data_IF_501601120196
#
_entry.id   IF_501601120196
#
_cell.length_a   1.000
_cell.length_b   1.000
_cell.length_c   1.000
_cell.angle_alpha   90.00
_cell.angle_beta   90.00
_cell.angle_gamma   90.00
#
_symmetry.space_group_name_H-M   'P 1'
#
loop_
_entity.id
_entity.type
_entity.pdbx_description
1 polymer ?
#
# COMPACT_ATOMS: atom_id res chain seq x y z
N UNK A 1 -29.95 0.96 9.00
CA UNK A 1 -30.39 1.87 7.61
C UNK A 1 -29.13 2.81 7.44
N UNK A 2 -28.39 2.25 6.08
CA UNK A 2 -27.37 3.63 5.69
C UNK A 2 -27.81 4.83 5.63
N UNK A 3 -27.35 5.60 6.22
CA UNK A 3 -27.23 7.05 6.18
C UNK A 3 -26.93 7.86 4.75
N UNK A 4 -28.05 8.60 4.06
CA UNK A 4 -26.77 9.43 2.41
C UNK A 4 -25.89 10.20 3.13
N UNK A 5 -24.65 10.03 2.60
CA UNK A 5 -23.18 10.70 2.52
C UNK A 5 -23.12 11.19 1.73
N UNK A 6 -22.61 12.68 1.49
CA UNK A 6 -21.60 13.24 0.59
C UNK A 6 -20.44 13.29 0.65
N UNK A 7 -19.49 13.27 -0.30
CA UNK A 7 -18.12 13.99 -0.61
C UNK A 7 -17.58 14.77 -1.44
N UNK A 8 -16.85 15.88 -1.53
CA UNK A 8 -15.97 15.76 -2.77
C UNK A 8 -14.92 14.43 -2.93
N UNK A 9 -14.98 13.98 -4.09
CA UNK A 9 -14.15 12.62 -4.59
C UNK A 9 -13.07 13.08 -5.26
N UNK A 10 -12.57 14.49 -5.40
CA UNK A 10 -11.58 14.85 -6.14
C UNK A 10 -10.45 15.36 -5.22
N UNK A 11 -9.48 15.58 -5.83
CA UNK A 11 -7.93 16.08 -4.99
C UNK A 11 -8.38 17.81 -4.82
N UNK A 12 -8.06 18.03 -3.65
CA UNK A 12 -8.31 19.21 -2.74
C UNK A 12 -7.33 20.34 -3.85
N UNK A 13 -7.63 21.29 -4.27
CA UNK A 13 -7.28 22.51 -5.18
C UNK A 13 -7.75 22.66 -6.36
N UNK A 14 -7.48 23.84 -7.28
CA UNK A 14 -8.12 24.18 -8.46
C UNK A 14 -8.01 23.19 -9.29
N UNK A 15 -8.85 22.93 -10.55
CA UNK A 15 -8.17 21.93 -11.38
C UNK A 15 -9.56 22.03 -12.79
N UNK A 16 -9.94 21.44 -13.38
CA UNK A 16 -10.64 21.44 -14.88
C UNK A 16 -11.87 20.88 -14.20
N UNK A 17 -11.86 19.65 -13.31
CA UNK A 17 -13.06 18.74 -12.92
C UNK A 17 -13.15 18.98 -11.33
N UNK A 18 -14.47 18.82 -10.68
CA UNK A 18 -14.37 18.94 -9.44
C UNK A 18 -15.43 17.86 -9.18
N UNK A 19 -15.78 16.54 -8.73
CA UNK A 19 -16.51 15.85 -8.28
C UNK A 19 -17.30 15.71 -7.30
N UNK A 20 -18.54 15.86 -6.51
CA UNK A 20 -18.88 15.73 -5.72
C UNK A 20 -19.94 14.23 -5.53
N UNK A 21 -19.59 13.14 -5.02
CA UNK A 21 -20.19 12.21 -4.74
C UNK A 21 -20.72 12.02 -3.68
N UNK A 22 -22.60 11.08 -3.88
CA UNK A 22 -23.50 11.06 -3.14
C UNK A 22 -23.45 9.50 -2.76
N UNK A 23 -23.77 8.73 -1.61
CA UNK A 23 -24.10 7.21 -1.91
C UNK A 23 -25.38 7.00 -0.58
N UNK A 24 -25.79 6.08 -0.84
CA UNK A 24 -27.02 5.84 0.46
C UNK A 24 -28.33 6.40 0.04
N UNK A 25 -29.70 5.89 0.79
CA UNK A 25 -30.89 6.43 0.27
C UNK A 25 -31.45 7.78 0.30
N UNK A 26 -32.08 7.64 -1.07
CA UNK A 26 -32.16 9.41 -1.27
C UNK A 26 -31.06 10.39 -1.98
N UNK A 27 -30.38 9.38 -2.22
CA UNK A 27 -28.85 10.36 -3.33
C UNK A 27 -29.42 10.77 -4.41
N UNK A 28 -29.83 10.16 -5.30
CA UNK A 28 -30.39 10.85 -6.50
C UNK A 28 -31.62 11.96 -6.18
N UNK A 29 -32.38 11.74 -4.92
CA UNK A 29 -33.36 13.13 -5.01
C UNK A 29 -32.59 13.96 -4.71
N UNK A 30 -31.40 14.16 -3.60
CA UNK A 30 -30.88 15.07 -2.99
C UNK A 30 -29.67 15.59 -3.92
N UNK A 31 -29.21 14.91 -5.21
CA UNK A 31 -28.48 15.39 -5.47
C UNK A 31 -29.37 16.20 -6.79
N UNK A 32 -30.74 15.78 -7.13
CA UNK A 32 -31.64 16.80 -7.97
C UNK A 32 -32.11 17.82 -6.86
N UNK A 33 -31.68 18.25 -5.53
CA UNK A 33 -32.21 19.38 -5.73
C UNK A 33 -31.15 20.15 -5.54
N UNK A 34 -29.73 20.30 -6.03
CA UNK A 34 -28.85 20.85 -6.28
C UNK A 34 -28.57 21.05 -8.05
N UNK A 35 -29.39 19.72 -8.84
CA UNK A 35 -28.61 19.86 -10.22
C UNK A 35 -29.61 20.21 -10.85
N UNK A 36 -30.21 20.97 -11.79
CA UNK A 36 -31.22 20.72 -13.10
C UNK A 36 -30.67 20.86 -14.23
N UNK A 37 -30.67 19.63 -14.76
CA UNK A 37 -30.96 19.41 -16.07
C UNK A 37 -31.59 20.53 -17.15
N UNK A 38 -30.45 20.64 -18.06
CA UNK A 38 -31.43 21.29 -19.07
C UNK A 38 -31.76 20.69 -20.35
N UNK A 39 -32.40 19.43 -19.77
CA UNK A 39 -33.44 18.54 -20.69
C UNK A 39 -34.92 18.79 -19.87
N UNK A 40 -36.07 17.61 -20.18
CA UNK A 40 -36.96 17.30 -19.56
C UNK A 40 -36.65 17.10 -18.12
N UNK A 41 -36.16 15.74 -18.07
CA UNK A 41 -36.33 14.82 -17.28
C UNK A 41 -35.44 15.09 -16.19
N UNK A 42 -35.85 14.88 -14.67
CA UNK A 42 -35.07 15.47 -13.43
C UNK A 42 -34.04 14.38 -13.59
N UNK A 43 -33.06 14.67 -12.75
CA UNK A 43 -32.20 13.74 -12.36
C UNK A 43 -32.54 12.61 -11.20
N UNK A 44 -33.41 13.02 -10.51
CA UNK A 44 -33.94 12.00 -9.72
C UNK A 44 -35.24 10.86 -10.44
N UNK A 45 -35.26 11.07 -11.87
CA UNK A 45 -36.22 10.12 -12.86
C UNK A 45 -34.76 9.68 -13.72
N UNK A 46 -34.39 10.13 -13.86
CA UNK A 46 -33.20 9.72 -15.25
C UNK A 46 -32.57 8.43 -15.12
N UNK A 47 -32.77 7.66 -16.16
CA UNK A 47 -32.14 6.08 -16.22
C UNK A 47 -30.65 5.95 -15.64
N UNK A 48 -30.71 4.77 -14.85
CA UNK A 48 -29.05 4.56 -14.80
C UNK A 48 -28.08 4.88 -15.26
N UNK A 49 -27.10 5.54 -14.69
CA UNK A 49 -25.57 5.57 -15.32
C UNK A 49 -26.13 6.51 -16.43
N UNK A 50 -27.28 6.91 -16.88
CA UNK A 50 -27.10 8.28 -17.94
C UNK A 50 -26.67 9.40 -17.33
N UNK A 51 -25.62 9.82 -18.38
CA UNK A 51 -25.41 11.08 -18.19
C UNK A 51 -26.21 12.84 -18.67
N UNK A 52 -26.24 13.28 -17.95
CA UNK A 52 -26.96 14.84 -17.86
C UNK A 52 -26.40 15.69 -17.55
N UNK A 53 -26.28 17.03 -18.94
CA UNK A 53 -25.98 18.08 -18.91
C UNK A 53 -26.56 19.17 -18.26
N UNK A 54 -26.49 20.12 -17.28
CA UNK A 54 -27.35 21.21 -16.61
C UNK A 54 -26.49 22.03 -16.13
N UNK A 55 -27.42 22.62 -14.48
CA UNK A 55 -27.05 23.53 -13.74
C UNK A 55 -26.97 22.96 -12.50
N UNK A 56 -25.77 23.73 -11.70
CA UNK A 56 -25.58 23.34 -10.44
C UNK A 56 -25.78 24.68 -9.12
N UNK A 57 -26.50 24.48 -8.79
CA UNK A 57 -27.21 25.71 -7.80
C UNK A 57 -26.95 25.45 -6.10
N UNK A 58 -26.72 26.68 -5.25
CA UNK A 58 -25.98 26.38 -4.31
C UNK A 58 -27.54 26.48 -3.33
N UNK A 59 -27.35 26.39 -1.94
CA UNK A 59 -28.55 25.86 -0.81
C UNK A 59 -29.64 27.72 -0.75
N UNK A 60 -28.98 28.50 -1.69
CA UNK A 60 -30.20 29.45 -1.38
C UNK A 60 -30.84 29.69 -3.38
N UNK A 61 -29.81 28.88 -3.87
CA UNK A 61 -30.63 28.53 -5.04
C UNK A 61 -30.00 29.47 -6.48
N UNK A 62 -28.73 30.28 -6.08
CA UNK A 62 -27.98 30.68 -6.77
C UNK A 62 -27.49 29.96 -7.50
N UNK A 63 -26.96 30.28 -8.99
CA UNK A 63 -26.32 29.45 -10.01
C UNK A 63 -24.79 29.69 -9.44
N UNK A 64 -24.70 28.41 -9.41
CA UNK A 64 -23.04 28.13 -8.62
C UNK A 64 -21.93 27.64 -10.49
N UNK A 65 -22.37 26.93 -11.32
CA UNK A 65 -22.32 26.57 -11.97
C UNK A 65 -22.73 25.80 -13.12
N UNK A 66 -22.28 24.91 -14.19
CA UNK A 66 -22.42 24.10 -15.42
C UNK A 66 -22.02 22.93 -15.11
N UNK A 67 -22.93 21.58 -15.25
CA UNK A 67 -21.99 21.11 -15.09
C UNK A 67 -22.48 19.64 -15.81
N UNK A 68 -22.02 18.18 -15.29
CA UNK A 68 -22.63 16.81 -15.70
C UNK A 68 -23.40 16.13 -14.47
N UNK A 69 -24.66 15.68 -14.31
CA UNK A 69 -24.63 14.81 -12.81
C UNK A 69 -25.17 13.30 -13.93
N UNK A 70 -25.38 12.33 -13.06
CA UNK A 70 -25.82 10.77 -13.38
C UNK A 70 -26.28 10.49 -11.90
N UNK A 71 -27.31 8.89 -11.83
CA UNK A 71 -27.18 8.32 -10.99
C UNK A 71 -27.08 7.00 -11.21
N UNK A 72 -26.72 6.16 -10.03
CA UNK A 72 -26.58 4.69 -10.13
C UNK A 72 -27.72 4.27 -9.17
N UNK A 73 -28.45 2.82 -9.89
CA UNK A 73 -28.99 2.49 -9.38
C UNK A 73 -28.34 1.11 -8.25
N UNK A 74 -29.10 1.12 -7.14
CA UNK A 74 -28.80 -0.25 -6.30
C UNK A 74 -29.05 -1.41 -7.44
N UNK A 75 -28.20 -2.77 -7.25
CA UNK A 75 -27.19 -2.81 -6.74
C UNK A 75 -25.64 -2.55 -7.78
N UNK A 76 -26.53 -1.98 -8.59
CA UNK A 76 -25.19 -2.00 -9.35
C UNK A 76 -24.29 -0.10 -9.72
N UNK A 77 -24.21 0.04 -8.65
CA UNK A 77 -22.85 1.18 -8.24
C UNK A 77 -21.78 0.67 -7.68
N UNK A 78 -20.93 1.86 -7.10
CA UNK A 78 -19.66 1.60 -6.68
C UNK A 78 -19.99 0.81 -5.32
N UNK A 79 -20.81 1.19 -4.16
CA UNK A 79 -21.50 0.99 -2.62
C UNK A 79 -21.98 -0.08 -2.78
N UNK A 80 -22.89 -0.29 -4.14
CA UNK A 80 -23.73 -1.11 -3.74
C UNK A 80 -25.25 -0.57 -3.44
N UNK A 81 -25.27 0.84 -2.87
CA UNK A 81 -26.36 1.66 -2.95
C UNK A 81 -26.64 2.54 -3.91
N UNK A 82 -27.73 3.08 -3.61
CA UNK A 82 -27.66 4.15 -4.83
C UNK A 82 -26.86 5.22 -4.59
N UNK A 83 -26.66 5.78 -6.06
CA UNK A 83 -25.18 6.82 -5.52
C UNK A 83 -26.05 7.96 -6.97
N UNK A 84 -24.99 9.31 -6.50
CA UNK A 84 -25.14 10.18 -7.47
C UNK A 84 -23.76 11.02 -7.67
N UNK A 85 -23.65 11.37 -8.84
CA UNK A 85 -22.11 12.12 -9.12
C UNK A 85 -22.44 13.16 -9.63
N UNK A 86 -21.96 14.77 -9.63
CA UNK A 86 -22.20 15.22 -9.99
C UNK A 86 -20.41 16.15 -10.21
N UNK A 87 -20.51 16.55 -11.30
CA UNK A 87 -19.05 16.95 -11.94
C UNK A 87 -19.46 18.42 -12.38
N UNK A 88 -18.33 19.48 -11.80
CA UNK A 88 -18.70 20.58 -12.42
C UNK A 88 -16.86 21.25 -12.66
N UNK A 89 -16.58 22.75 -12.66
CA UNK A 89 -15.62 22.75 -12.83
C UNK A 89 -14.74 22.42 -10.96
N UNK A 90 -13.60 22.54 -11.09
CA UNK A 90 -13.11 22.02 -10.31
C UNK A 90 -12.35 22.79 -9.20
N UNK A 91 -13.42 24.06 -8.97
CA UNK A 91 -13.25 25.42 -8.04
C UNK A 91 -12.88 24.72 -6.97
N UNK A 92 -12.28 24.97 -5.78
CA UNK A 92 -12.56 24.73 -4.18
C UNK A 92 -13.38 25.22 -3.63
N UNK A 93 -14.06 26.84 -3.97
CA UNK A 93 -14.90 27.45 -3.38
C UNK A 93 -16.46 26.62 -3.66
N UNK A 94 -16.59 26.41 -5.17
CA UNK A 94 -18.08 26.04 -6.05
C UNK A 94 -18.04 24.83 -5.13
N UNK A 95 -17.11 23.63 -4.91
CA UNK A 95 -17.08 22.56 -4.59
C UNK A 95 -17.66 22.23 -3.41
N UNK A 96 -17.00 23.14 -2.69
CA UNK A 96 -17.62 23.53 -0.71
C UNK A 96 -19.31 24.02 -0.72
N UNK A 97 -19.45 24.75 -1.34
CA UNK A 97 -20.49 25.82 -1.31
C UNK A 97 -21.85 24.47 -1.90
N UNK A 98 -21.77 23.62 -3.31
CA UNK A 98 -22.43 22.40 -3.58
C UNK A 98 -22.67 21.55 -2.51
N UNK A 99 -21.24 20.96 -1.78
CA UNK A 99 -21.40 20.07 -1.28
C UNK A 99 -22.30 20.73 0.22
N UNK A 100 -21.91 21.97 1.06
CA UNK A 100 -23.14 22.65 1.46
C UNK A 100 -23.85 22.46 1.61
N UNK A 101 -25.00 22.82 -0.09
CA UNK A 101 -26.20 22.36 -0.12
C UNK A 101 -26.41 21.21 -0.13
N UNK A 102 -25.50 20.17 -0.36
CA UNK A 102 -25.87 18.78 -0.46
C UNK A 102 -26.09 17.89 1.09
N UNK A 103 -25.45 18.72 2.00
CA UNK A 103 -25.81 18.30 3.34
C UNK A 103 -27.27 19.28 3.73
N UNK A 104 -27.27 20.33 3.49
CA UNK A 104 -28.97 21.06 3.62
C UNK A 104 -29.77 20.49 2.92
N UNK A 105 -29.84 19.39 1.79
CA UNK A 105 -30.81 18.49 1.24
C UNK A 105 -30.71 17.17 2.27
N UNK A 106 -29.84 17.19 3.07
CA UNK A 106 -30.18 15.77 4.14
C UNK A 106 -28.91 14.88 4.21
N UNK A 107 -27.61 14.80 3.17
CA UNK A 107 -26.55 14.70 3.37
C UNK A 107 -25.93 14.62 4.40
N UNK A 108 -25.36 13.78 4.98
CA UNK A 108 -24.01 13.80 6.29
C UNK A 108 -22.95 13.86 5.49
N UNK A 109 -21.65 14.73 5.76
CA UNK A 109 -20.13 14.76 5.01
C UNK A 109 -19.61 12.96 5.45
N UNK A 110 -19.18 12.78 4.31
CA UNK A 110 -18.69 10.98 4.63
C UNK A 110 -17.25 11.02 5.36
N UNK A 111 -17.17 10.06 5.82
CA UNK A 111 -15.71 10.05 6.55
C UNK A 111 -14.98 9.58 5.63
N UNK A 112 -13.57 9.51 5.92
CA UNK A 112 -12.58 8.91 4.90
C UNK A 112 -12.69 7.48 4.87
N UNK A 113 -12.27 7.45 3.70
CA UNK A 113 -12.95 5.74 3.36
C UNK A 113 -14.59 4.71 3.19
N UNK A 114 -15.05 5.96 3.41
CA UNK A 114 -16.85 5.66 3.73
C UNK A 114 -17.38 4.53 2.57
N UNK A 115 -17.13 5.33 1.32
CA UNK A 115 -17.64 4.67 0.00
C UNK A 115 -16.98 3.27 0.07
N UNK A 116 -15.36 3.22 -0.17
CA UNK A 116 -14.75 1.94 -0.15
C UNK A 116 -15.13 0.90 0.83
N UNK A 117 -15.69 1.64 2.27
CA UNK A 117 -16.16 0.66 3.56
C UNK A 117 -17.48 0.20 3.00
N UNK A 118 -18.51 0.80 2.62
CA UNK A 118 -19.75 0.17 2.26
C UNK A 118 -19.90 -0.57 0.71
N UNK A 119 -19.16 -0.34 0.08
CA UNK A 119 -18.85 -1.18 -1.42
C UNK A 119 -18.50 -3.05 -0.62
N UNK A 120 -17.74 -2.64 0.26
CA UNK A 120 -16.89 -3.89 1.26
C UNK A 120 -18.48 -4.32 1.71
N UNK A 121 -19.02 -3.98 2.80
CA UNK A 121 -19.90 -4.23 3.72
C UNK A 121 -20.88 -5.11 2.44
N UNK A 122 -21.07 -4.37 1.69
CA UNK A 122 -22.58 -4.82 0.58
C UNK A 122 -22.10 -5.93 -0.72
N UNK A 123 -20.28 -6.27 -0.55
CA UNK A 123 -20.30 -7.40 -1.25
C UNK A 123 -19.49 -7.12 -2.36
N UNK A 124 -19.72 -5.58 -2.65
CA UNK A 124 -18.90 -5.19 -4.31
C UNK A 124 -17.55 -5.64 -4.21
N UNK A 125 -16.81 -5.61 -2.92
CA UNK A 125 -15.39 -5.95 -3.47
C UNK A 125 -15.10 -6.79 -1.90
N UNK A 126 -14.00 -7.16 -1.48
CA UNK A 126 -13.77 -8.35 -0.55
C UNK A 126 -12.45 -7.07 0.13
N UNK A 127 -11.56 -7.72 1.05
CA UNK A 127 -11.14 -6.21 1.99
C UNK A 127 -9.62 -6.38 1.14
N UNK A 128 -9.02 -7.42 0.69
CA UNK A 128 -8.14 -7.26 -0.11
C UNK A 128 -7.93 -6.45 -1.51
N UNK A 129 -8.92 -6.41 -2.38
CA UNK A 129 -9.85 -5.87 -2.83
C UNK A 129 -9.70 -4.39 -2.84
N UNK A 130 -10.27 -3.82 -1.61
CA UNK A 130 -10.79 -3.05 -0.72
C UNK A 130 -9.27 -2.02 -0.31
N UNK A 131 -8.36 -2.20 0.14
CA UNK A 131 -6.72 -2.12 0.44
C UNK A 131 -6.31 -1.77 -1.00
N UNK A 132 -6.87 -2.69 -1.88
CA UNK A 132 -5.85 -2.59 -3.52
C UNK A 132 -6.45 -0.70 -3.96
N UNK A 133 -7.33 -0.19 -3.82
CA UNK A 133 -8.01 1.01 -3.70
C UNK A 133 -6.66 2.26 -3.41
N UNK A 134 -6.70 1.72 -2.40
CA UNK A 134 -5.76 2.65 -1.73
C UNK A 134 -4.27 2.75 -2.69
N UNK A 135 -3.74 1.44 -2.52
CA UNK A 135 -2.93 1.27 -2.93
C UNK A 135 -2.45 1.80 -4.75
N UNK A 136 -3.33 1.44 -5.36
CA UNK A 136 -3.17 2.16 -6.85
C UNK A 136 -3.39 3.37 -6.89
N UNK A 137 -4.26 4.28 -5.81
CA UNK A 137 -3.94 5.57 -5.29
C UNK A 137 -2.92 6.41 -5.13
N UNK A 138 -2.21 5.60 -4.66
CA UNK A 138 -0.71 6.34 -4.45
C UNK A 138 0.00 5.17 -4.72
N UNK A 139 0.01 5.15 -5.64
CA UNK A 139 1.26 3.93 -6.58
C UNK A 139 2.03 5.23 -6.95
N UNK A 140 3.40 4.78 -6.89
CA UNK A 140 4.03 5.79 -7.30
C UNK A 140 4.90 5.61 -8.49
N UNK A 141 5.03 4.14 -8.74
CA UNK A 141 5.37 3.25 -9.84
C UNK A 141 4.87 2.52 -10.74
N UNK A 142 4.94 2.52 -12.19
CA UNK A 142 4.07 1.85 -12.86
C UNK A 142 4.12 0.13 -12.35
N UNK A 143 4.76 -0.77 -11.85
CA UNK A 143 4.59 -1.80 -11.17
C UNK A 143 3.81 -2.09 -9.93
N UNK A 144 4.30 -1.33 -9.07
CA UNK A 144 3.29 -1.01 -8.17
C UNK A 144 1.85 -0.55 -8.76
N UNK A 145 1.29 -0.06 -9.58
CA UNK A 145 0.27 0.68 -10.07
C UNK A 145 -0.07 -0.86 -10.61
N UNK A 146 -0.12 -1.50 -11.50
CA UNK A 146 -0.03 -2.96 -12.10
C UNK A 146 -0.64 -3.86 -10.66
N UNK A 147 0.36 -3.93 -9.61
CA UNK A 147 0.23 -5.05 -8.93
C UNK A 147 -1.35 -4.67 -8.40
N UNK A 148 -1.56 -2.95 -7.69
CA UNK A 148 -2.94 -2.73 -7.12
C UNK A 148 -4.00 -2.89 -8.10
N UNK A 149 -4.10 -2.64 -9.36
CA UNK A 149 -4.87 -3.01 -10.10
C UNK A 149 -4.94 -4.63 -10.31
N UNK A 150 -4.40 -5.40 -10.85
CA UNK A 150 -4.46 -6.89 -10.63
C UNK A 150 -5.03 -7.82 -9.28
N UNK A 151 -4.42 -6.43 -8.06
CA UNK A 151 -4.89 -7.12 -6.78
C UNK A 151 -6.73 -6.82 -6.65
N UNK A 152 -7.04 -5.28 -7.11
CA UNK A 152 -8.22 -4.75 -7.39
C UNK A 152 -9.18 -5.96 -8.01
N UNK A 153 -8.78 -6.30 -8.89
CA UNK A 153 -9.63 -7.35 -10.20
C UNK A 153 -9.49 -8.58 -9.61
N UNK A 154 -8.96 -8.61 -8.24
CA UNK A 154 -9.27 -10.40 -7.09
C UNK A 154 -8.35 -10.83 -7.51
N UNK A 155 -7.42 -10.95 -7.78
CA UNK A 155 -5.96 -11.87 -8.54
C UNK A 155 -6.10 -12.85 -6.88
N UNK A 156 -5.61 -11.51 -5.78
CA UNK A 156 -4.54 -12.26 -4.37
C UNK A 156 -6.14 -12.81 -4.31
N UNK A 157 -7.39 -12.24 -3.88
CA UNK A 157 -8.85 -13.54 -3.46
C UNK A 157 -9.13 -14.57 -4.12
N UNK A 158 -8.83 -14.76 -5.44
CA UNK A 158 -8.97 -16.22 -6.02
C UNK A 158 -8.17 -17.17 -5.70
N UNK A 159 -6.94 -16.82 -5.63
CA UNK A 159 -5.47 -17.80 -5.06
C UNK A 159 -6.41 -18.26 -3.21
N UNK A 160 -6.58 -17.01 -3.07
CA UNK A 160 -7.02 -17.03 -1.10
C UNK A 160 -7.86 -17.96 -1.23
N UNK A 161 -8.89 -17.99 -2.37
CA UNK A 161 -10.38 -18.66 -2.11
C UNK A 161 -10.02 -19.92 -2.59
N UNK A 162 -9.26 -20.18 -3.44
CA UNK A 162 -8.43 -21.69 -3.72
C UNK A 162 -7.85 -22.38 -2.72
N UNK A 163 -7.68 -22.12 -1.68
CA UNK A 163 -7.14 -22.28 -0.33
C UNK A 163 -8.13 -22.67 0.68
N UNK A 164 -8.93 -21.30 0.61
CA UNK A 164 -9.79 -21.85 1.69
C UNK A 164 -11.27 -22.59 1.33
N UNK A 165 -11.28 -23.06 -0.27
CA UNK A 165 -12.66 -23.81 -0.30
C UNK A 165 -12.14 -25.25 -0.48
N UNK A 166 -10.79 -25.72 -0.57
CA UNK A 166 -10.40 -26.90 -0.08
C UNK A 166 -10.07 -26.71 1.13
N UNK A 167 -9.57 -26.50 1.79
CA UNK A 167 -9.72 -26.82 3.55
C UNK A 167 -11.44 -26.55 3.66
N UNK A 168 -12.12 -26.08 3.28
CA UNK A 168 -13.46 -25.95 3.61
C UNK A 168 -13.74 -27.51 3.35
N UNK A 169 -13.98 -27.62 1.73
CA UNK A 169 -14.17 -29.01 1.42
C UNK A 169 -13.81 -30.22 2.47
N UNK A 170 -13.04 -30.30 3.00
CA UNK A 170 -12.04 -30.87 3.65
C UNK A 170 -12.91 -31.37 5.32
N UNK A 171 -12.76 -29.99 5.87
CA UNK A 171 -13.44 -29.67 7.19
C UNK A 171 -15.03 -30.70 7.18
N UNK A 172 -15.99 -30.00 5.91
CA UNK A 172 -17.21 -30.53 6.06
C UNK A 172 -17.22 -32.16 5.27
N UNK A 173 -16.09 -32.54 4.63
CA UNK A 173 -16.27 -33.98 4.46
C UNK A 173 -15.94 -34.48 5.74
N UNK A 174 -15.00 -34.03 6.65
CA UNK A 174 -14.56 -34.72 8.14
C UNK A 174 -15.91 -34.69 8.66
N UNK A 175 -16.64 -33.64 8.99
CA UNK A 175 -17.76 -33.40 9.95
C UNK A 175 -18.79 -34.48 9.57
N UNK A 176 -19.34 -34.60 7.90
CA UNK A 176 -20.17 -35.34 7.57
C UNK A 176 -19.91 -36.95 8.04
N UNK A 177 -18.52 -37.49 7.91
CA UNK A 177 -18.13 -38.81 8.40
C UNK A 177 -18.34 -38.97 10.28
N UNK A 178 -18.04 -37.83 11.11
CA UNK A 178 -18.32 -37.91 12.12
C UNK A 178 -19.68 -37.97 12.51
N UNK A 179 -20.86 -37.18 11.98
CA UNK A 179 -21.96 -36.96 12.13
C UNK A 179 -23.05 -38.07 11.79
N UNK A 180 -22.32 -38.82 10.96
CA UNK A 180 -23.42 -39.76 10.13
C UNK A 180 -22.54 -40.88 9.83
N UNK A 181 -21.99 -41.75 10.94
CA UNK A 181 -21.35 -42.81 10.94
C UNK A 181 -22.03 -44.35 10.13
N UNK A 182 -23.42 -44.18 10.29
CA UNK A 182 -24.10 -44.93 9.74
C UNK A 182 -24.36 -45.13 8.46
N UNK A 183 -23.91 -43.74 7.50
CA UNK A 183 -24.09 -43.93 6.18
C UNK A 183 -23.17 -44.36 5.32
N UNK A 184 -23.04 -44.91 4.43
CA UNK A 184 -22.27 -45.18 2.91
C UNK A 184 -21.13 -44.25 2.97
N UNK A 185 -20.54 -43.32 4.01
CA UNK A 185 -19.84 -41.69 3.41
C UNK A 185 -18.55 -42.65 3.31
N UNK A 186 -17.71 -42.64 2.18
CA UNK A 186 -16.84 -43.06 2.24
C UNK A 186 -15.43 -42.46 3.18
N UNK A 187 -14.88 -43.07 3.89
CA UNK A 187 -14.15 -42.12 5.08
C UNK A 187 -12.54 -41.62 4.14
N UNK A 188 -12.52 -40.73 4.66
CA UNK A 188 -11.05 -39.81 3.87
C UNK A 188 -9.45 -40.51 4.37
N UNK A 189 -9.20 -41.43 3.50
CA UNK A 189 -8.24 -42.23 4.08
C UNK A 189 -7.18 -41.08 4.46
N UNK A 190 -6.04 -41.56 5.39
CA UNK A 190 -5.47 -40.28 6.10
C UNK A 190 -4.37 -39.88 5.14
N UNK A 191 -3.86 -40.56 3.83
CA UNK A 191 -3.04 -40.44 2.69
C UNK A 191 -3.66 -39.44 2.29
N UNK A 192 -5.20 -39.42 1.63
CA UNK A 192 -5.68 -38.01 0.59
C UNK A 192 -5.86 -36.94 1.37
N UNK A 193 -6.12 -36.72 3.36
CA UNK A 193 -6.07 -35.42 3.75
C UNK A 193 -4.48 -35.07 3.79
N UNK A 194 -3.55 -36.29 3.82
CA UNK A 194 -2.26 -35.49 3.79
C UNK A 194 -1.75 -34.88 2.29
N UNK A 195 -2.29 -35.25 1.39
CA UNK A 195 -1.73 -35.39 -0.09
C UNK A 195 -3.09 -33.10 0.02
N UNK A 196 -4.01 -33.08 0.53
CA UNK A 196 -4.78 -31.68 0.60
C UNK A 196 -3.68 -30.84 1.42
N UNK A 197 -3.40 -31.23 2.61
CA UNK A 197 -3.26 -30.33 3.64
C UNK A 197 -1.50 -30.13 3.09
N UNK A 198 -0.61 -30.96 2.86
CA UNK A 198 0.49 -30.59 1.71
C UNK A 198 0.52 -29.90 1.22
N UNK A 199 -0.51 -30.10 0.02
CA UNK A 199 -0.81 -28.56 -0.66
C UNK A 199 -0.93 -27.80 -0.75
N UNK A 200 -1.90 -27.43 0.40
CA UNK A 200 -2.41 -26.15 1.16
C UNK A 200 -1.06 -26.01 1.47
N UNK A 201 -0.58 -26.13 1.99
CA UNK A 201 0.70 -25.28 2.98
C UNK A 201 2.00 -25.13 2.02
N UNK A 202 2.00 -25.69 1.06
CA UNK A 202 2.65 -25.43 -0.31
C UNK A 202 2.50 -24.16 -0.94
N UNK A 203 0.98 -23.97 -0.83
CA UNK A 203 0.01 -23.15 -1.65
C UNK A 203 0.61 -21.59 -0.91
N UNK A 204 0.21 -21.91 0.56
CA UNK A 204 0.67 -20.35 1.23
C UNK A 204 2.08 -20.03 1.65
N UNK A 205 3.36 -21.31 1.62
CA UNK A 205 4.53 -21.12 1.71
C UNK A 205 4.76 -20.05 0.28
N UNK A 206 3.82 -20.74 -0.96
CA UNK A 206 4.29 -19.54 -2.14
C UNK A 206 3.86 -18.32 -2.05
N UNK A 207 3.10 -18.27 -1.39
CA UNK A 207 2.16 -17.03 -1.13
C UNK A 207 3.00 -16.30 -0.15
N UNK A 208 3.50 -16.60 1.18
CA UNK A 208 4.42 -15.84 1.65
C UNK A 208 5.72 -15.77 1.21
N UNK A 209 6.42 -16.18 0.25
CA UNK A 209 7.66 -16.02 -0.24
C UNK A 209 7.31 -14.70 -0.95
N UNK A 210 6.12 -14.16 -1.72
CA UNK A 210 5.73 -13.01 -2.14
C UNK A 210 6.16 -11.90 -1.31
N UNK A 211 5.77 -12.18 0.03
CA UNK A 211 5.36 -10.93 0.94
C UNK A 211 6.34 -9.87 0.77
N UNK A 212 7.74 -10.29 0.86
CA UNK A 212 9.12 -8.95 0.68
C UNK A 212 8.73 -8.17 -0.92
N UNK A 213 8.24 -8.92 -1.60
CA UNK A 213 8.74 -8.06 -2.64
C UNK A 213 7.41 -7.56 -3.06
N UNK A 214 6.20 -7.60 -2.52
CA UNK A 214 4.95 -7.06 -2.41
C UNK A 214 5.12 -5.92 -1.49
N UNK A 215 5.87 -5.72 -0.17
CA UNK A 215 6.14 -4.83 0.69
C UNK A 215 6.81 -3.79 -0.09
N UNK A 216 8.04 -4.25 -0.41
CA UNK A 216 9.09 -3.41 -1.33
C UNK A 216 8.34 -2.79 -2.85
N UNK A 217 7.64 -3.24 -3.20
CA UNK A 217 7.09 -2.16 -4.38
C UNK A 217 5.73 -1.05 -3.90
N UNK A 218 5.24 -1.87 -2.71
CA UNK A 218 4.15 -0.79 -2.32
C UNK A 218 5.15 0.16 -1.71
N UNK A 219 5.53 -0.27 -0.82
CA UNK A 219 6.20 0.81 0.39
C UNK A 219 7.99 1.57 -0.23
N UNK A 220 8.33 0.86 -1.25
CA UNK A 220 9.78 1.45 -1.56
C UNK A 220 11.15 0.59 -1.00
N UNK A 221 11.80 0.89 -1.78
CA UNK A 221 13.30 0.36 -0.81
C UNK A 221 13.63 1.56 -0.23
N UNK A 222 13.77 0.78 1.20
CA UNK A 222 14.46 1.95 2.61
C UNK A 222 15.82 1.76 2.32
N UNK A 223 16.33 2.89 1.79
CA UNK A 223 17.86 3.44 1.68
C UNK A 223 18.45 4.05 2.54
N UNK A 224 18.73 4.06 3.50
CA UNK A 224 19.84 4.50 4.47
C UNK A 224 21.03 5.47 4.45
N UNK A 225 20.69 6.55 4.43
CA UNK A 225 21.86 7.67 3.81
C UNK A 225 22.89 7.68 5.94
N UNK A 226 23.99 7.14 5.88
CA UNK A 226 25.05 7.16 7.16
C UNK A 226 26.20 8.15 6.20
N UNK A 227 27.03 8.43 7.42
CA UNK A 227 28.37 9.46 7.21
C UNK A 227 28.50 10.63 8.20
N UNK A 228 29.70 10.62 8.14
CA UNK A 228 30.37 12.02 9.05
C UNK A 228 29.45 13.30 8.72
N UNK A 229 28.98 14.08 9.72
CA UNK A 229 29.08 14.99 9.44
C UNK A 229 29.49 16.30 8.16
N UNK A 230 28.97 17.22 7.66
CA UNK A 230 29.24 17.63 6.55
C UNK A 230 29.98 16.87 5.37
N UNK A 231 29.55 15.55 5.24
CA UNK A 231 29.97 14.40 4.25
C UNK A 231 29.24 15.16 3.00
N UNK A 232 27.98 15.79 3.54
CA UNK A 232 27.01 15.90 2.26
C UNK A 232 25.86 15.23 2.23
N UNK A 233 25.16 14.34 3.64
CA UNK A 233 24.41 13.85 3.02
C UNK A 233 23.33 14.13 2.52
N UNK A 234 22.91 15.58 3.38
CA UNK A 234 21.62 16.70 3.04
C UNK A 234 21.15 16.93 2.26
N UNK A 235 23.02 17.12 1.54
CA UNK A 235 22.86 18.18 -0.11
C UNK A 235 22.24 16.63 -0.81
N UNK A 236 23.11 15.56 -0.37
CA UNK A 236 22.46 14.39 -1.89
C UNK A 236 21.31 13.79 -1.65
N UNK A 237 20.37 14.28 -0.71
CA UNK A 237 18.80 13.92 -0.58
C UNK A 237 18.12 15.18 -1.60
N UNK A 238 18.61 16.48 -1.10
CA UNK A 238 18.01 17.46 -1.68
C UNK A 238 17.88 17.65 -3.21
N UNK A 239 19.78 17.05 -3.64
CA UNK A 239 19.99 16.72 -4.65
C UNK A 239 19.11 15.66 -5.56
N UNK A 240 18.91 14.29 -4.82
CA UNK A 240 18.19 13.61 -5.29
C UNK A 240 16.57 13.72 -5.48
N UNK A 241 16.42 14.31 -4.75
CA UNK A 241 14.64 15.08 -4.28
C UNK A 241 14.33 16.29 -5.35
N UNK A 242 15.53 16.92 -5.84
CA UNK A 242 15.33 17.72 -7.05
C UNK A 242 15.63 17.19 -8.86
N UNK A 243 16.41 16.13 -8.25
CA UNK A 243 16.72 15.75 -9.92
C UNK A 243 15.71 15.48 -10.72
N UNK A 244 15.81 15.69 -11.87
CA UNK A 244 14.45 16.01 -13.22
C UNK A 244 14.52 15.08 -13.27
N UNK A 245 14.82 13.58 -13.14
CA UNK A 245 13.88 12.21 -13.90
C UNK A 245 13.29 11.62 -12.16
N UNK A 246 13.49 12.49 -11.37
CA UNK A 246 12.78 12.10 -9.40
C UNK A 246 11.49 12.54 -9.72
N UNK A 247 10.37 11.24 -9.46
CA UNK A 247 9.16 12.19 -8.96
C UNK A 247 8.96 12.21 -7.44
N UNK A 248 8.73 13.32 -6.55
CA UNK A 248 8.93 13.76 -5.79
C UNK A 248 7.32 13.65 -5.11
N UNK A 249 6.75 13.28 -3.85
CA UNK A 249 5.25 13.28 -3.77
C UNK A 249 5.86 13.51 -2.37
N UNK A 250 5.51 15.21 -1.78
CA UNK A 250 5.34 15.24 -0.23
C UNK A 250 3.92 15.04 0.03
N UNK A 251 3.49 14.01 0.53
CA UNK A 251 2.34 14.03 1.46
C UNK A 251 2.33 15.43 2.49
N UNK A 252 1.31 16.01 2.71
CA UNK A 252 1.07 17.08 3.73
C UNK A 252 0.38 16.03 4.81
N UNK A 253 1.35 16.24 6.28
CA UNK A 253 1.14 15.59 7.37
C UNK A 253 1.45 14.35 8.18
N UNK A 254 2.77 14.31 7.59
CA UNK A 254 3.69 13.11 8.17
C UNK A 254 4.79 14.06 8.64
N UNK A 255 4.64 15.52 9.69
CA UNK A 255 5.63 16.22 10.02
C UNK A 255 6.47 15.96 11.47
N UNK A 256 6.04 14.68 11.86
CA UNK A 256 6.45 14.46 13.15
C UNK A 256 7.69 13.45 13.57
N UNK A 257 7.57 12.43 12.37
CA UNK A 257 8.59 11.38 12.66
C UNK A 257 9.29 11.86 11.38
N UNK A 258 11.05 11.52 11.68
CA UNK A 258 12.07 11.28 10.76
C UNK A 258 11.92 11.94 8.99
N UNK A 259 12.58 12.33 8.82
CA UNK A 259 12.52 13.46 7.53
C UNK A 259 12.64 11.87 6.34
N UNK A 260 11.63 11.19 5.28
CA UNK A 260 11.96 10.03 4.96
C UNK A 260 11.28 11.52 3.68
N UNK A 261 11.96 11.09 2.77
CA UNK A 261 11.88 11.53 1.33
C UNK A 261 11.76 10.40 0.42
N UNK A 262 10.59 10.31 -0.62
CA UNK A 262 10.24 9.24 -1.27
C UNK A 262 10.46 9.68 -3.00
N UNK A 263 11.30 8.76 -3.32
CA UNK A 263 12.57 9.44 -4.93
C UNK A 263 11.84 8.17 -5.87
N UNK A 264 11.38 8.07 -7.12
CA UNK A 264 11.59 7.02 -8.02
C UNK A 264 12.48 7.52 -8.90
N UNK A 265 13.74 6.33 -9.30
CA UNK A 265 15.01 6.12 -9.53
C UNK A 265 14.99 5.40 -11.08
N UNK A 266 15.00 4.88 -12.16
CA UNK A 266 15.14 4.06 -12.54
C UNK A 266 14.34 3.21 -12.14
N UNK A 267 13.02 3.47 -12.52
CA UNK A 267 11.48 3.41 -12.70
C UNK A 267 11.16 2.27 -11.02
N UNK A 268 12.02 2.54 -9.77
CA UNK A 268 12.11 1.98 -8.66
C UNK A 268 11.57 2.87 -7.68
N UNK A 269 11.06 2.60 -6.70
CA UNK A 269 10.72 3.39 -5.81
C UNK A 269 11.74 3.44 -4.82
N UNK A 270 12.15 4.47 -4.40
CA UNK A 270 13.23 4.28 -3.11
C UNK A 270 12.56 5.39 -1.84
N UNK A 271 12.74 5.29 -0.75
CA UNK A 271 12.23 5.49 0.56
C UNK A 271 13.92 6.03 1.33
N UNK A 272 14.00 7.31 0.83
CA UNK A 272 15.27 7.86 1.64
C UNK A 272 15.39 8.57 3.05
N UNK A 273 16.25 7.84 3.91
CA UNK A 273 16.41 8.27 5.24
C UNK A 273 17.44 8.64 5.82
N UNK A 274 17.47 10.09 6.09
CA UNK A 274 18.62 10.95 6.46
C UNK A 274 18.75 10.74 7.92
N UNK A 275 20.05 9.84 8.48
CA UNK A 275 20.49 9.36 9.57
C UNK A 275 20.86 11.03 10.18
N UNK A 276 21.16 11.93 9.49
CA UNK A 276 21.76 13.43 9.89
C UNK A 276 20.79 14.03 10.90
N UNK A 277 19.55 14.03 10.25
CA UNK A 277 18.46 15.04 10.65
C UNK A 277 18.11 14.28 12.35
N UNK A 278 18.89 13.56 13.13
CA UNK A 278 18.30 12.84 14.08
C UNK A 278 19.30 13.60 15.22
N UNK A 279 20.50 14.69 14.69
CA UNK A 279 21.64 14.89 15.59
C UNK A 279 21.83 16.21 16.00
N UNK A 280 20.66 16.45 15.26
CA UNK A 280 21.00 18.29 15.58
C UNK A 280 20.06 19.14 16.89
N UNK A 281 20.28 18.32 17.88
CA UNK A 281 20.33 19.02 19.15
C UNK A 281 20.86 18.89 20.45
N UNK A 282 21.24 20.14 20.96
CA UNK A 282 22.55 19.62 22.34
C UNK A 282 21.42 19.26 23.56
N UNK A 283 20.82 18.76 23.15
CA UNK A 283 19.80 17.90 24.85
C UNK A 283 20.26 16.31 25.03
N UNK A 284 19.41 15.92 26.07
CA UNK A 284 19.48 14.42 26.29
C UNK A 284 18.75 13.54 25.03
N UNK A 285 18.52 14.20 23.95
CA UNK A 285 17.64 13.99 22.92
C UNK A 285 18.97 12.84 22.12
N UNK A 286 20.46 13.11 22.45
CA UNK A 286 21.18 12.54 21.59
C UNK A 286 21.66 10.92 21.47
N UNK A 287 20.92 10.57 22.95
CA UNK A 287 20.91 8.73 22.81
C UNK A 287 19.30 8.27 21.84
N UNK A 288 18.51 9.17 22.00
CA UNK A 288 17.50 8.91 20.95
C UNK A 288 17.50 8.84 19.74
N UNK A 289 18.82 9.98 19.45
CA UNK A 289 18.95 9.89 18.23
C UNK A 289 20.36 9.05 17.56
N UNK A 290 21.09 8.12 18.39
CA UNK A 290 21.37 7.01 18.38
C UNK A 290 20.80 5.86 17.69
N UNK A 291 19.96 5.50 18.92
CA UNK A 291 19.37 4.45 18.66
C UNK A 291 18.04 4.67 17.26
N UNK A 292 17.52 5.75 16.95
CA UNK A 292 16.85 5.92 16.11
C UNK A 292 17.99 5.77 14.83
N UNK A 293 18.87 6.17 14.54
CA UNK A 293 20.12 6.01 13.50
C UNK A 293 20.33 4.37 13.20
N UNK A 294 20.70 3.69 14.41
CA UNK A 294 20.80 2.47 14.21
C UNK A 294 19.47 1.38 14.18
N UNK A 295 18.21 1.96 14.50
CA UNK A 295 16.76 1.36 14.32
C UNK A 295 17.07 0.99 12.62
N UNK A 296 16.99 2.59 12.13
CA UNK A 296 16.96 2.52 10.85
C UNK A 296 17.76 2.06 9.62
N UNK A 297 18.96 1.64 10.40
CA UNK A 297 20.07 0.88 9.54
C UNK A 297 19.60 -0.94 9.72
N UNK A 298 19.23 -0.75 10.99
CA UNK A 298 18.65 -2.60 11.04
C UNK A 298 16.91 -3.01 10.16
N UNK A 299 16.90 -1.56 9.66
CA UNK A 299 15.22 -1.49 8.81
C UNK A 299 15.79 -1.57 7.29
N UNK A 300 17.22 -1.09 7.23
CA UNK A 300 17.77 -0.50 5.45
C UNK A 300 17.57 -1.95 4.77
N UNK A 301 16.82 -1.83 3.70
CA UNK A 301 17.48 -2.73 2.74
C UNK A 301 18.53 -2.28 1.85
N UNK A 302 18.88 -0.63 1.63
CA UNK A 302 20.24 -0.50 0.89
C UNK A 302 20.84 0.75 1.86
N UNK A 303 21.96 0.60 2.18
CA UNK A 303 22.58 1.54 2.52
C UNK A 303 23.55 2.68 1.48
N UNK A 304 23.33 4.09 1.88
CA UNK A 304 24.08 4.55 0.74
C UNK A 304 25.47 5.37 1.90
N UNK A 305 26.66 4.91 2.17
CA UNK A 305 27.58 5.34 2.87
C UNK A 305 28.37 6.36 2.02
N UNK A 306 27.95 8.16 2.33
CA UNK A 306 28.47 9.33 2.31
C UNK A 306 29.70 9.66 3.08
N UNK A 307 30.76 9.71 2.18
CA UNK A 307 32.19 10.31 2.28
C UNK A 307 32.32 11.60 1.83
N UNK A 308 33.06 12.03 2.30
CA UNK A 308 34.02 13.14 1.26
C UNK A 308 35.08 13.06 1.04
N UNK A 309 35.20 12.75 -0.50
CA UNK A 309 36.33 12.77 -1.50
C UNK A 309 37.55 13.33 -1.63
N UNK A 310 37.86 14.38 -0.53
CA UNK A 310 38.51 15.30 -0.85
C UNK A 310 39.36 15.28 -0.11
N UNK A 311 39.54 13.89 0.76
CA UNK A 311 40.21 13.30 2.63
C UNK A 311 40.01 12.17 2.47
N UNK A 312 41.06 11.27 3.11
CA UNK A 312 41.20 10.36 3.10
C UNK A 312 40.56 9.88 4.41
N UNK A 313 39.49 8.62 3.98
CA UNK A 313 38.54 7.93 4.71
C UNK A 313 39.29 7.65 6.71
N UNK A 314 38.54 8.00 7.21
CA UNK A 314 39.22 8.03 8.61
C UNK A 314 38.78 7.41 9.29
N UNK A 315 39.11 6.59 10.75
CA UNK A 315 38.76 5.29 11.52
C UNK A 315 37.15 5.53 11.59
N UNK A 316 36.40 6.44 11.87
CA UNK A 316 34.85 6.54 11.81
C UNK A 316 34.53 6.67 10.41
N UNK A 317 34.97 6.67 9.35
CA UNK A 317 34.18 6.65 8.34
C UNK A 317 34.52 4.76 8.17
N UNK A 318 35.56 4.12 8.22
CA UNK A 318 35.80 2.82 8.47
C UNK A 318 34.71 2.16 9.51
N UNK A 319 34.19 2.67 10.74
CA UNK A 319 33.75 2.05 11.61
C UNK A 319 32.08 2.07 11.08
N UNK A 320 31.45 2.98 10.33
CA UNK A 320 30.48 2.97 10.05
C UNK A 320 30.18 2.46 8.63
N UNK A 321 31.58 1.97 7.81
CA UNK A 321 31.10 1.45 6.56
C UNK A 321 31.08 0.13 6.98
N UNK A 322 31.92 -0.34 8.25
CA UNK A 322 32.06 -1.68 8.68
C UNK A 322 30.27 -2.04 9.24
N UNK A 323 29.92 -1.51 10.20
CA UNK A 323 28.63 -1.11 10.55
C UNK A 323 27.27 -1.25 9.03
N UNK A 324 27.58 -0.61 8.15
CA UNK A 324 26.84 -0.89 7.50
C UNK A 324 26.46 -2.22 6.27
N UNK A 325 27.90 -2.53 5.78
CA UNK A 325 28.17 -3.73 5.31
C UNK A 325 27.56 -4.93 6.20
N UNK A 326 27.62 -4.65 7.94
CA UNK A 326 27.24 -6.16 8.36
C UNK A 326 25.65 -6.11 8.62
N UNK A 327 25.08 -5.04 8.27
CA UNK A 327 23.55 -5.08 7.98
C UNK A 327 22.46 -4.85 7.14
N UNK A 328 23.15 -4.18 5.62
CA UNK A 328 22.75 -4.60 4.47
C UNK A 328 23.78 -4.23 2.97
N UNK A 329 22.59 -4.32 1.98
CA UNK A 329 23.64 -3.74 1.01
C UNK A 329 24.05 -2.65 0.63
N UNK A 330 25.79 -2.46 0.69
CA UNK A 330 25.77 -1.21 1.29
C UNK A 330 26.60 -0.35 -0.49
N UNK A 331 26.82 0.74 -1.31
CA UNK A 331 27.14 1.83 -1.94
C UNK A 331 27.87 2.62 -1.18
N UNK A 332 29.30 2.68 -1.28
CA UNK A 332 30.10 3.99 -0.82
C UNK A 332 30.12 5.04 -2.04
N UNK A 333 29.47 5.70 -1.31
CA UNK A 333 29.65 7.55 -2.36
C UNK A 333 30.67 8.37 -2.30
N UNK A 334 31.26 8.84 -2.68
CA UNK A 334 32.49 9.38 -2.33
C UNK A 334 31.87 11.14 -3.02
N UNK A 335 31.33 11.73 -2.12
CA UNK A 335 30.93 13.16 -2.26
C UNK A 335 32.41 14.05 -2.59
N UNK A 336 32.02 15.13 -3.15
CA UNK A 336 32.84 16.39 -3.85
C UNK A 336 33.51 16.81 -4.78
N UNK A 337 33.27 15.58 -5.87
CA UNK A 337 33.93 15.81 -6.93
C UNK A 337 34.25 16.91 -7.47
N UNK A 338 33.34 17.85 -7.32
CA UNK A 338 33.46 19.08 -8.01
C UNK A 338 34.71 19.82 -7.46
N UNK A 339 35.15 19.15 -6.47
CA UNK A 339 36.25 20.78 -5.45
C UNK A 339 37.76 20.02 -5.96
N UNK A 340 38.99 20.58 -5.79
CA UNK A 340 40.08 20.27 -6.26
C UNK A 340 40.62 19.29 -5.03
N UNK A 341 41.38 18.59 -5.21
CA UNK A 341 42.17 17.42 -4.18
C UNK A 341 41.16 15.92 -4.01
N UNK A 342 39.84 15.91 -5.16
CA UNK A 342 39.34 14.95 -4.91
C UNK A 342 40.00 13.52 -5.48
N UNK A 343 40.04 12.39 -4.25
CA UNK A 343 40.13 11.07 -5.13
C UNK A 343 39.37 10.24 -5.01
N UNK A 344 39.54 8.85 -5.39
CA UNK A 344 38.36 7.72 -4.95
C UNK A 344 38.79 7.19 -3.73
N UNK A 345 38.07 7.28 -2.67
CA UNK A 345 38.09 6.47 -1.73
C UNK A 345 38.77 5.00 -1.82
N UNK A 346 39.84 4.03 -1.17
CA UNK A 346 40.07 3.27 -1.09
C UNK A 346 40.15 2.58 0.23
N UNK A 347 38.88 1.74 0.56
CA UNK A 347 38.38 1.35 1.90
C UNK A 347 39.73 0.21 1.85
N UNK A 348 40.11 -0.15 3.26
CA UNK A 348 41.13 -0.94 3.50
C UNK A 348 40.62 -2.86 3.28
N UNK A 349 41.59 -3.21 2.57
CA UNK A 349 40.82 -4.43 2.91
C UNK A 349 40.10 -5.58 3.58
N UNK A 350 40.46 -5.49 4.64
CA UNK A 350 40.08 -5.90 6.17
C UNK A 350 38.26 -5.23 6.19
N UNK A 351 37.75 -4.04 5.88
CA UNK A 351 37.00 -3.38 6.20
C UNK A 351 36.10 -3.28 5.02
N UNK A 352 35.99 -3.75 3.80
CA UNK A 352 34.80 -4.08 2.66
C UNK A 352 35.36 -5.28 1.78
N UNK A 353 34.46 -5.68 1.51
CA UNK A 353 34.51 -6.83 0.04
C UNK A 353 34.74 -6.36 -0.85
N UNK A 354 35.30 -7.11 -1.50
CA UNK A 354 36.30 -6.50 -2.84
C UNK A 354 35.03 -6.16 -3.91
N UNK A 355 33.66 -6.54 -3.22
CA UNK A 355 32.65 -6.19 -4.52
C UNK A 355 31.67 -5.14 -4.03
N UNK A 356 32.63 -4.14 -2.87
CA UNK A 356 31.72 -2.66 -2.90
C UNK A 356 31.80 -1.89 -4.21
N UNK A 357 30.92 -1.66 -3.84
CA UNK A 357 30.53 -0.43 -5.16
C UNK A 357 30.76 1.21 -4.49
N UNK A 358 31.71 1.46 -5.42
CA UNK A 358 31.91 3.12 -5.29
C UNK A 358 31.36 3.87 -6.54
N UNK A 359 30.84 4.79 -6.16
CA UNK A 359 30.39 5.82 -6.79
C UNK A 359 30.90 7.34 -6.36
N UNK A 360 31.61 7.98 -7.45
CA UNK A 360 31.97 9.28 -7.60
C UNK A 360 31.39 10.27 -7.72
N UNK A 361 30.41 11.66 -7.20
CA UNK A 361 29.80 12.01 -7.29
C UNK A 361 29.47 13.86 -6.68
N UNK A 362 29.05 14.84 -7.39
CA UNK A 362 28.97 15.62 -6.55
C UNK A 362 27.84 16.18 -6.34
N UNK A 363 27.26 16.08 -5.30
CA UNK A 363 25.70 16.33 -4.97
C UNK A 363 25.19 18.37 -4.65
N UNK A 364 26.32 18.77 -5.54
CA UNK A 364 25.97 20.31 -5.37
C UNK A 364 25.79 20.72 -6.79
N UNK A 365 26.73 19.93 -7.66
CA UNK A 365 26.43 19.88 -9.31
C UNK A 365 25.80 19.00 -10.33
N UNK A 366 25.50 18.10 -9.48
CA UNK A 366 24.90 17.10 -10.14
C UNK A 366 25.34 15.96 -10.92
N UNK A 367 27.17 16.08 -10.58
CA UNK A 367 27.69 15.45 -11.68
C UNK A 367 27.84 13.57 -10.77
N UNK A 368 27.71 12.99 -11.28
CA UNK A 368 27.51 11.28 -11.08
C UNK A 368 26.22 10.81 -10.46
N UNK A 369 25.22 11.83 -10.54
CA UNK A 369 23.72 11.22 -10.07
C UNK A 369 23.21 10.16 -11.07
N UNK A 370 23.46 10.34 -12.40
CA UNK A 370 23.02 9.41 -13.34
C UNK A 370 23.77 8.00 -13.16
N UNK A 371 25.18 7.67 -12.52
CA UNK A 371 25.62 7.02 -12.05
C UNK A 371 25.12 6.40 -10.96
N UNK A 372 24.32 6.81 -9.97
CA UNK A 372 24.12 6.68 -8.86
C UNK A 372 23.00 5.84 -9.34
N UNK A 373 21.68 6.74 -10.15
CA UNK A 373 20.37 6.09 -10.14
C UNK A 373 20.79 4.86 -11.12
N UNK A 374 21.88 4.48 -11.94
CA UNK A 374 22.12 2.81 -12.72
C UNK A 374 22.39 2.46 -11.71
N UNK A 375 23.28 2.34 -10.93
CA UNK A 375 23.82 1.69 -9.73
C UNK A 375 22.37 1.76 -8.85
N UNK A 376 21.79 2.45 -8.41
CA UNK A 376 20.61 1.87 -7.39
C UNK A 376 19.75 1.07 -8.31
N UNK A 377 19.07 1.28 -9.19
CA UNK A 377 18.24 0.53 -10.46
C UNK A 377 18.58 -0.62 -10.74
N UNK A 378 19.85 -1.10 -10.72
CA UNK A 378 20.53 -2.38 -10.62
C UNK A 378 20.97 -3.28 -9.22
N UNK A 379 20.94 -2.67 -8.36
CA UNK A 379 20.78 -3.38 -6.81
C UNK A 379 18.45 -3.44 -6.72
N UNK A 380 18.14 -2.52 -7.26
CA UNK A 380 16.91 -2.69 -7.03
C UNK A 380 16.02 -3.82 -7.78
N UNK A 381 17.21 -4.27 -8.89
CA UNK A 381 16.63 -5.35 -9.99
C UNK A 381 16.65 -6.65 -9.27
N UNK A 382 17.64 -6.96 -8.23
CA UNK A 382 18.11 -7.90 -7.87
C UNK A 382 17.44 -7.92 -6.41
N UNK A 383 17.05 -6.71 -5.51
CA UNK A 383 15.54 -7.45 -4.69
C UNK A 383 14.49 -7.69 -5.57
N UNK A 384 14.07 -6.95 -6.31
CA UNK A 384 12.89 -7.05 -6.90
C UNK A 384 13.01 -7.65 -8.67
N UNK A 385 13.26 -8.64 -9.18
CA UNK A 385 13.94 -9.22 -10.22
C UNK A 385 12.33 -9.21 -10.79
N UNK A 386 12.52 -8.53 -12.25
CA UNK A 386 11.68 -8.97 -13.01
C UNK A 386 11.16 -9.57 -14.16
N UNK A 387 11.75 -11.09 -14.03
CA UNK A 387 11.76 -11.98 -14.22
C UNK A 387 10.60 -13.22 -13.58
N UNK A 388 10.58 -12.86 -12.23
CA UNK A 388 9.38 -13.35 -11.26
C UNK A 388 7.98 -13.32 -12.29
N UNK A 389 7.49 -12.91 -13.01
CA UNK A 389 6.46 -12.55 -13.38
C UNK A 389 5.28 -13.92 -12.65
N UNK A 390 4.99 -13.36 -11.41
CA UNK A 390 3.64 -13.52 -10.56
C UNK A 390 3.01 -12.61 -11.49
N UNK A 391 1.63 -13.07 -11.45
CA UNK A 391 0.30 -12.72 -12.63
C UNK A 391 0.28 -11.59 -11.82
N UNK A 392 -0.09 -10.07 -12.02
CA UNK A 392 0.07 -8.93 -11.32
C UNK A 392 -1.15 -9.01 -10.42
N UNK A 393 -0.89 -8.50 -9.11
CA UNK A 393 -2.22 -9.12 -8.40
C UNK A 393 -1.94 -9.77 -7.33
N UNK A 394 -1.56 -10.67 -7.13
CA UNK A 394 -0.29 -11.75 -6.86
C UNK A 394 0.02 -12.00 -5.23
N UNK A 395 0.74 -10.52 -5.27
CA UNK A 395 1.46 -10.64 -4.20
C UNK A 395 0.84 -9.94 -3.04
N UNK A 396 1.53 -10.26 -1.86
CA UNK A 396 1.12 -9.68 -0.15
C UNK A 396 1.82 -8.43 0.09
N UNK A 397 0.92 -7.41 -0.32
CA UNK A 397 1.94 -6.13 0.01
C UNK A 397 1.38 -5.44 1.44
N UNK A 398 1.15 -6.09 2.37
CA UNK A 398 1.31 -5.42 3.70
C UNK A 398 1.14 -6.49 5.16
N UNK A 399 1.59 -5.83 6.14
CA UNK A 399 2.05 -6.68 6.90
C UNK A 399 0.90 -7.26 7.70
N UNK A 400 -0.64 -6.68 7.64
CA UNK A 400 -1.91 -7.73 7.92
C UNK A 400 -1.99 -9.18 6.94
N UNK A 401 -1.78 -8.64 6.37
CA UNK A 401 -1.78 -10.06 4.63
C UNK A 401 -0.99 -10.53 5.35
N UNK A 402 0.38 -10.59 5.59
CA UNK A 402 1.49 -11.54 5.90
C UNK A 402 1.52 -12.02 7.30
N UNK A 403 0.70 -11.32 7.87
CA UNK A 403 0.36 -11.84 9.42
C UNK A 403 -0.35 -13.06 9.15
N UNK A 404 -2.12 -12.32 8.64
CA UNK A 404 -2.75 -13.42 8.67
C UNK A 404 -2.61 -14.81 7.10
N UNK A 405 -1.83 -14.51 6.48
CA UNK A 405 -1.51 -15.98 5.65
C UNK A 405 -0.37 -16.65 6.37
N UNK A 406 0.47 -16.22 7.42
CA UNK A 406 1.53 -17.03 8.75
C UNK A 406 0.52 -17.98 9.31
N UNK A 407 -0.72 -17.08 9.96
CA UNK A 407 -1.30 -17.96 11.05
C UNK A 407 -1.83 -19.38 10.33
N UNK A 408 -2.48 -18.85 9.01
CA UNK A 408 -3.25 -19.87 8.17
C UNK A 408 -2.04 -21.03 7.82
N UNK A 409 -1.12 -20.63 7.62
CA UNK A 409 0.24 -21.62 6.76
C UNK A 409 1.04 -22.05 8.58
N UNK A 410 0.62 -21.76 9.69
CA UNK A 410 1.05 -22.43 10.72
C UNK A 410 -0.27 -23.37 11.32
N UNK A 411 -1.97 -23.01 10.88
CA UNK A 411 -2.59 -24.02 11.13
C UNK A 411 -2.93 -25.11 10.50
N UNK A 412 -2.26 -24.90 8.95
CA UNK A 412 -2.29 -26.38 8.32
C UNK A 412 -1.44 -27.15 8.72
N UNK A 413 -0.50 -26.16 8.66
CA UNK A 413 1.16 -27.41 9.52
C UNK A 413 0.35 -28.00 10.79
N UNK A 414 0.19 -27.48 11.52
CA UNK A 414 -0.18 -28.42 12.77
C UNK A 414 -1.13 -29.70 12.27
N UNK A 415 -2.33 -29.28 11.91
CA UNK A 415 -3.27 -29.85 11.36
C UNK A 415 -2.54 -31.43 10.64
N UNK A 416 -1.38 -30.67 9.83
CA UNK A 416 -0.79 -31.66 9.28
C UNK A 416 -0.11 -32.95 10.21
N UNK A 417 0.92 -32.11 10.88
CA UNK A 417 1.72 -32.91 11.90
C UNK A 417 0.53 -33.83 12.60
N UNK A 418 -0.34 -33.12 13.66
CA UNK A 418 -1.57 -33.99 14.20
C UNK A 418 -2.50 -35.33 13.07
N UNK A 419 -2.20 -34.98 11.84
CA UNK A 419 -2.56 -35.74 10.90
C UNK A 419 -1.00 -37.20 10.62
N UNK A 420 0.02 -36.70 10.88
CA UNK A 420 1.08 -37.45 10.52
C UNK A 420 1.59 -38.19 12.07
N UNK A 421 1.21 -37.84 13.25
CA UNK A 421 0.95 -38.20 14.35
C UNK A 421 0.13 -39.29 15.06
N UNK A 422 -0.98 -39.38 13.88
CA UNK A 422 -1.93 -40.28 14.39
C UNK A 422 -3.14 -39.75 15.89
N UNK A 423 -3.29 -38.15 15.66
CA UNK A 423 -4.14 -37.70 16.98
C UNK A 423 -5.44 -37.42 16.36
N UNK A 424 -6.24 -37.63 17.15
CA UNK A 424 -7.56 -37.28 17.08
C UNK A 424 -8.25 -36.10 16.25
N UNK A 425 -9.19 -36.93 15.71
CA UNK A 425 -9.73 -35.69 14.67
C UNK A 425 -10.22 -34.72 14.98
N UNK A 426 -10.82 -34.58 16.50
CA UNK A 426 -10.95 -33.06 17.21
C UNK A 426 -9.40 -32.26 16.58
N UNK A 427 -8.75 -32.68 16.95
CA UNK A 427 -7.43 -31.61 16.96
C UNK A 427 -7.20 -31.56 15.22
N UNK A 428 -6.94 -32.40 14.74
CA UNK A 428 -7.42 -31.85 13.23
C UNK A 428 -7.99 -31.03 12.48
N UNK A 429 -9.33 -30.97 13.17
CA UNK A 429 -10.53 -30.03 13.02
C UNK A 429 -10.32 -28.45 13.41
N UNK A 430 -9.92 -28.63 14.53
CA UNK A 430 -9.26 -27.26 15.25
C UNK A 430 -8.38 -26.51 14.84
N UNK A 431 -7.33 -26.87 14.45
CA UNK A 431 -6.22 -26.53 13.76
C UNK A 431 -6.45 -25.83 12.24
N UNK A 432 -7.23 -27.14 11.35
CA UNK A 432 -7.93 -26.64 10.15
C UNK A 432 -8.98 -25.01 9.94
N UNK A 433 -10.08 -25.18 11.28
CA UNK A 433 -10.75 -23.92 11.97
C UNK A 433 -9.67 -22.87 11.93
N UNK A 434 -8.61 -23.03 12.57
CA UNK A 434 -8.10 -21.64 12.80
C UNK A 434 -6.93 -21.19 11.76
N UNK A 435 -6.76 -22.03 10.60
CA UNK A 435 -6.48 -21.55 9.38
C UNK A 435 -7.53 -21.09 8.74
N UNK A 436 -8.88 -21.28 8.50
CA UNK A 436 -10.00 -21.12 7.52
C UNK A 436 -10.41 -19.60 8.64
N UNK A 437 -10.67 -19.67 9.63
CA UNK A 437 -10.58 -18.13 10.26
C UNK A 437 -9.51 -17.06 10.17
N UNK A 438 -8.17 -17.38 10.03
CA UNK A 438 -7.03 -16.51 8.99
C UNK A 438 -6.95 -16.15 7.54
N UNK A 439 -7.42 -16.83 7.20
CA UNK A 439 -7.85 -16.54 5.69
C UNK A 439 -8.96 -16.39 5.26
N UNK A 440 -10.62 -16.35 5.85
CA UNK A 440 -11.32 -15.10 6.63
C UNK A 440 -10.71 -13.75 6.49
N UNK A 441 -10.01 -13.31 7.88
CA UNK A 441 -9.32 -12.37 8.10
C UNK A 441 -9.09 -11.61 6.25
N UNK A 442 -7.98 -12.54 5.62
CA UNK A 442 -7.50 -12.04 4.43
C UNK A 442 -8.55 -11.38 3.35
N UNK A 443 -9.60 -11.88 3.47
CA UNK A 443 -10.89 -11.72 2.31
C UNK A 443 -12.04 -10.56 3.11
N UNK A 444 -11.82 -10.56 3.91
CA UNK A 444 -12.45 -9.46 5.27
C UNK A 444 -13.90 -10.92 5.59
N UNK A 445 -14.29 -12.21 5.78
CA UNK A 445 -14.96 -12.83 5.65
C UNK A 445 -15.77 -13.26 7.48
N UNK A 446 -14.63 -12.78 7.94
CA UNK A 446 -14.44 -13.28 9.76
C UNK A 446 -13.83 -11.66 10.19
N UNK A 447 -13.86 -10.66 9.52
CA UNK A 447 -13.06 -9.47 10.19
C UNK A 447 -13.97 -8.32 11.11
N UNK A 448 -13.64 -8.27 11.85
CA UNK A 448 -14.41 -7.68 13.45
C UNK A 448 -14.54 -5.96 13.00
N UNK A 449 -15.20 -5.88 13.36
CA UNK A 449 -15.74 -4.13 12.95
C UNK A 449 -14.71 -2.93 13.40
N UNK A 450 -13.72 -3.20 14.43
CA UNK A 450 -12.49 -1.99 14.96
C UNK A 450 -11.42 -2.51 13.66
N UNK A 451 -10.68 -4.01 13.75
CA UNK A 451 -10.18 -3.82 12.66
C UNK A 451 -10.81 -3.20 10.78
N UNK A 452 -11.77 -3.37 10.86
CA UNK A 452 -12.51 -2.68 9.30
C UNK A 452 -12.54 -0.79 9.71
N UNK A 453 -12.74 -0.44 10.39
CA UNK A 453 -12.91 1.10 10.87
C UNK A 453 -11.45 1.60 10.79
N UNK A 454 -10.14 0.80 10.96
CA UNK A 454 -9.14 1.00 11.23
C UNK A 454 -8.38 0.78 9.81
N UNK A 455 -8.65 0.28 8.99
CA UNK A 455 -8.18 0.29 7.47
C UNK A 455 -8.55 1.09 6.74
N UNK A 456 -10.11 1.66 6.80
CA UNK A 456 -10.65 2.67 6.08
C UNK A 456 -10.32 3.97 6.96
N UNK A 457 -9.74 4.17 8.20
CA UNK A 457 -9.77 5.59 8.46
C UNK A 457 -8.04 6.17 7.34
N UNK A 458 -7.60 5.20 6.78
CA UNK A 458 -6.15 5.65 6.35
C UNK A 458 -6.86 6.60 4.79
N UNK A 459 -7.91 5.78 4.22
CA UNK A 459 -8.63 6.45 3.17
C UNK A 459 -8.77 7.98 3.05
N UNK A 460 -8.65 9.03 2.20
CA UNK A 460 -9.04 10.19 1.91
C UNK A 460 -10.44 9.75 2.02
N UNK A 461 -11.05 11.21 2.31
CA UNK A 461 -12.30 11.42 1.94
C UNK A 461 -13.10 11.44 0.52
N UNK A 462 -14.21 11.21 0.57
CA UNK A 462 -14.74 10.97 -0.90
C UNK A 462 -14.03 9.54 -1.58
N UNK A 463 -13.55 8.50 -0.71
CA UNK A 463 -13.12 7.59 -1.39
C UNK A 463 -14.14 6.11 -0.50
#
# INVERSE_FOLDING_TARGET
MSELIAAIATPPGPGGVGILRLSGPGAAQAAAHIFQPLGKTPLSEAPDRQLLYGRVFDQAGDLLDTGLAFVSRAPHSYTGEETAEIQCHGSPVVLSLALDALCAAGARLARPGEFTQRAFLNGKLDLTQAEAVIDLIDAETPAAARQAAGQLNGALSRQIDSIYSALTDLMAHFCAVLDYPDEDIDPFQAEQMGQILARQEAALQALLATSRRGTLLHQGITCVLIGRPNAGKSSLLNALAGYERAIVTNIPGTTRDTVETKVTLGGYLFRLVDTAGLRDSDDPIEQLGVARSRQALAEADLVLAVCDGTQPLREEDHDLLRQALAQADTILLANKRDLPGFTLPQPAANDAPNTLTVVPLSAKTGDGLDTLETTLARRAETLLPQAAQSAAGELLTNQRQTQAAQRALDGVTRARDALDLGMTPDALLTDVEAALEALGELTGRTVREDITARIFSRFCVGK
#
